data_IF_002263574613
#
_entry.id   IF_002263574613
#
_cell.length_a   1.000
_cell.length_b   1.000
_cell.length_c   1.000
_cell.angle_alpha   90.00
_cell.angle_beta   90.00
_cell.angle_gamma   90.00
#
_symmetry.space_group_name_H-M   'P 1'
#
loop_
_entity.id
_entity.type
_entity.pdbx_description
1 polymer ?
#
# COMPACT_ATOMS: atom_id res chain seq x y z
N UNK A 1 -32.17 -8.90 7.93
CA UNK A 1 -30.53 -8.76 7.44
C UNK A 1 -30.25 -9.90 8.50
N UNK A 2 -29.52 -11.16 8.90
CA UNK A 2 -29.02 -11.42 9.82
C UNK A 2 -27.93 -10.64 10.51
N UNK A 3 -28.09 -10.52 11.95
CA UNK A 3 -27.49 -10.20 12.81
C UNK A 3 -25.84 -9.59 12.40
N UNK A 4 -25.20 -10.58 12.32
CA UNK A 4 -23.74 -10.38 11.72
C UNK A 4 -23.65 -9.82 10.02
N UNK A 5 -24.94 -9.84 9.46
CA UNK A 5 -24.47 -9.13 7.90
C UNK A 5 -24.89 -7.67 8.17
N UNK A 6 -25.54 -7.39 8.84
CA UNK A 6 -25.47 -5.96 9.56
C UNK A 6 -24.47 -5.31 10.43
N UNK A 7 -23.88 -5.96 10.90
CA UNK A 7 -22.41 -5.78 11.94
C UNK A 7 -21.32 -5.24 10.54
N UNK A 8 -21.41 -6.36 9.73
CA UNK A 8 -20.14 -5.88 8.38
C UNK A 8 -20.35 -5.08 7.91
N UNK A 9 -21.74 -4.96 7.29
CA UNK A 9 -22.03 -3.66 6.16
C UNK A 9 -21.84 -2.52 7.11
N UNK A 10 -22.44 -2.08 8.19
CA UNK A 10 -21.94 -1.61 9.16
C UNK A 10 -20.33 -0.84 9.57
N UNK A 11 -19.20 -1.74 9.75
CA UNK A 11 -18.08 -1.96 9.44
C UNK A 11 -17.52 -1.51 8.41
N UNK A 12 -18.06 -1.33 7.25
CA UNK A 12 -17.32 -1.28 5.86
C UNK A 12 -17.73 0.16 5.77
N UNK A 13 -18.95 0.71 5.99
CA UNK A 13 -19.66 2.08 5.67
C UNK A 13 -18.85 2.80 6.53
N UNK A 14 -18.22 2.56 8.11
CA UNK A 14 -17.59 3.12 9.19
C UNK A 14 -16.18 3.20 8.18
N UNK A 15 -15.47 2.61 8.06
CA UNK A 15 -14.16 2.30 7.28
C UNK A 15 -13.84 3.19 6.16
N UNK A 16 -15.26 3.15 5.28
CA UNK A 16 -15.38 3.82 3.86
C UNK A 16 -15.20 5.82 4.28
N UNK A 17 -16.03 6.37 5.24
CA UNK A 17 -16.18 7.77 5.91
C UNK A 17 -14.99 7.83 6.70
N UNK A 18 -14.28 7.27 7.34
CA UNK A 18 -13.12 7.19 7.88
C UNK A 18 -11.92 7.53 6.32
N UNK A 19 -11.72 7.02 5.80
CA UNK A 19 -10.89 7.06 4.72
C UNK A 19 -11.11 7.88 3.91
N UNK A 20 -12.21 8.55 3.49
CA UNK A 20 -12.97 9.75 2.92
C UNK A 20 -12.78 11.00 3.71
N UNK A 21 -13.16 10.65 5.00
CA UNK A 21 -12.60 11.88 5.58
C UNK A 21 -11.13 12.59 5.94
N UNK A 22 -10.01 11.27 6.14
CA UNK A 22 -9.00 12.09 6.45
C UNK A 22 -8.68 12.16 4.61
N UNK A 23 -9.11 11.53 3.35
CA UNK A 23 -8.69 12.08 1.84
C UNK A 23 -9.36 14.15 2.06
N UNK A 24 -10.60 13.69 2.43
CA UNK A 24 -10.86 15.52 2.58
C UNK A 24 -10.13 16.71 3.60
N UNK A 25 -10.01 16.12 4.65
CA UNK A 25 -9.33 16.67 5.75
C UNK A 25 -8.02 17.58 5.34
N UNK A 26 -6.98 16.52 4.44
CA UNK A 26 -5.63 16.68 3.80
C UNK A 26 -5.63 17.61 2.69
N UNK A 27 -6.82 17.48 1.59
CA UNK A 27 -7.32 18.08 0.31
C UNK A 27 -6.43 19.21 0.21
N UNK A 28 -6.79 20.18 1.55
CA UNK A 28 -6.09 21.80 1.05
C UNK A 28 -5.04 21.47 1.10
N UNK A 29 -4.41 21.06 1.82
CA UNK A 29 -2.29 20.38 2.03
C UNK A 29 -2.33 20.31 0.45
N UNK A 30 -2.87 19.20 0.13
CA UNK A 30 -2.08 18.59 -1.03
C UNK A 30 -2.84 19.54 -2.63
N UNK A 31 -3.34 20.13 -2.53
CA UNK A 31 -3.75 21.24 -3.80
C UNK A 31 -2.99 22.48 -3.60
N UNK A 32 -1.84 22.69 -2.43
CA UNK A 32 -0.94 24.11 -2.44
C UNK A 32 0.22 23.96 -4.00
N UNK A 33 0.46 22.86 -4.13
CA UNK A 33 1.21 23.16 -5.17
C UNK A 33 1.86 20.87 -5.56
N UNK A 34 2.81 20.99 -6.66
CA UNK A 34 2.96 20.18 -7.08
C UNK A 34 3.77 19.28 -5.69
N UNK A 35 4.56 19.84 -5.15
CA UNK A 35 5.41 18.89 -3.96
C UNK A 35 4.76 18.38 -2.82
N UNK A 36 3.42 19.26 -2.84
CA UNK A 36 2.79 18.76 -1.36
C UNK A 36 2.06 17.46 -1.80
N UNK A 37 1.59 17.53 -2.93
CA UNK A 37 0.60 16.57 -4.08
C UNK A 37 1.69 15.29 -4.28
N UNK A 38 3.04 15.16 -4.83
CA UNK A 38 3.89 14.03 -5.01
C UNK A 38 4.32 13.91 -3.92
N UNK A 39 5.13 14.56 -2.89
CA UNK A 39 5.82 13.75 -1.77
C UNK A 39 5.61 14.41 -0.49
N UNK A 40 4.39 14.79 -0.38
CA UNK A 40 4.08 15.55 0.89
C UNK A 40 4.35 16.52 1.54
N UNK A 41 5.30 17.22 0.75
CA UNK A 41 5.94 18.23 0.98
C UNK A 41 7.00 17.79 2.14
N UNK A 42 7.70 16.41 2.04
CA UNK A 42 9.13 15.70 2.45
C UNK A 42 8.91 15.68 4.43
N UNK A 43 7.61 15.78 4.33
CA UNK A 43 7.45 16.28 6.07
C UNK A 43 6.70 14.56 6.67
N UNK A 44 6.36 13.59 5.83
CA UNK A 44 6.23 11.87 6.06
C UNK A 44 7.81 11.75 6.52
N UNK A 45 7.96 11.12 7.48
CA UNK A 45 8.70 10.12 8.00
C UNK A 45 8.97 8.73 6.92
N UNK A 46 10.41 8.58 7.62
CA UNK A 46 10.45 7.24 6.27
C UNK A 46 9.76 5.84 6.81
N UNK A 47 9.97 5.54 8.03
CA UNK A 47 8.69 4.50 8.61
C UNK A 47 7.28 4.76 8.19
N UNK A 48 6.46 5.88 7.73
CA UNK A 48 4.89 5.88 6.86
C UNK A 48 5.17 5.87 5.76
N UNK A 49 6.35 6.80 5.22
CA UNK A 49 6.15 6.55 3.94
C UNK A 49 6.42 4.79 3.05
N UNK A 50 7.28 4.15 4.13
CA UNK A 50 7.72 3.21 3.66
C UNK A 50 6.17 1.72 4.09
N UNK A 51 5.31 2.14 4.91
CA UNK A 51 4.24 1.33 4.97
C UNK A 51 3.37 1.86 4.10
N UNK A 52 3.29 3.11 3.70
CA UNK A 52 2.87 3.59 2.56
C UNK A 52 2.69 2.66 1.22
N UNK A 53 3.98 3.09 0.77
CA UNK A 53 4.22 2.29 -0.70
C UNK A 53 4.24 0.94 0.09
N UNK A 54 4.47 0.10 0.76
CA UNK A 54 4.12 -1.20 0.97
C UNK A 54 2.56 -2.01 0.67
N UNK A 55 2.13 -0.64 1.17
CA UNK A 55 0.29 -1.04 2.26
C UNK A 55 -0.23 -0.81 -0.02
N UNK A 56 0.46 0.23 -0.62
CA UNK A 56 0.26 0.11 -1.85
C UNK A 56 0.84 -1.13 -3.00
N UNK A 57 1.49 -1.41 -2.62
CA UNK A 57 2.20 -2.53 -3.28
C UNK A 57 1.29 -4.02 -3.07
N UNK A 58 0.33 -3.88 -1.76
CA UNK A 58 -0.45 -4.85 -1.20
C UNK A 58 -1.91 -4.92 -1.39
N UNK A 59 -1.98 -5.04 -3.07
CA UNK A 59 -3.42 -5.10 -3.61
C UNK A 59 -4.09 -6.49 -3.32
N UNK A 60 -4.97 -7.03 -3.64
CA UNK A 60 -5.83 -8.21 -3.53
C UNK A 60 -4.99 -9.13 -4.45
N UNK A 61 -4.02 -8.81 -4.72
CA UNK A 61 -2.90 -10.20 -5.03
C UNK A 61 -2.85 -10.69 -3.81
N UNK A 62 -2.21 -9.96 -2.65
CA UNK A 62 -1.61 -11.30 -1.86
C UNK A 62 -2.75 -12.03 -0.73
N UNK A 63 -3.69 -11.20 -1.11
CA UNK A 63 -4.96 -11.56 -0.35
C UNK A 63 -5.42 -13.27 -1.08
N UNK A 64 -5.93 -12.91 -1.99
CA UNK A 64 -6.11 -13.97 -3.01
C UNK A 64 -5.10 -14.72 -3.85
N UNK A 65 -4.40 -14.30 -4.85
CA UNK A 65 -2.94 -14.41 -5.32
C UNK A 65 -2.04 -15.57 -4.87
N UNK A 66 -1.54 -14.80 -3.89
CA UNK A 66 -0.60 -15.65 -2.89
C UNK A 66 -1.04 -17.12 -2.38
N UNK A 67 -2.49 -16.84 -2.03
CA UNK A 67 -2.77 -18.33 -1.28
C UNK A 67 -3.43 -19.33 -2.26
N UNK A 68 -3.87 -18.53 -3.98
CA UNK A 68 -4.00 -19.24 -4.56
C UNK A 68 -3.36 -20.03 -5.27
N UNK A 69 -1.80 -19.50 -5.69
CA UNK A 69 -0.82 -20.17 -5.74
C UNK A 69 -0.24 -21.34 -4.99
N UNK A 70 -0.21 -20.87 -3.94
CA UNK A 70 -0.52 -22.06 -2.53
C UNK A 70 -1.03 -23.23 -3.02
N UNK A 71 -2.33 -22.64 -2.92
CA UNK A 71 -3.47 -23.69 -3.42
C UNK A 71 -3.25 -24.77 -4.52
N UNK A 72 -2.73 -24.16 -5.91
CA UNK A 72 -2.28 -24.82 -6.52
C UNK A 72 -1.29 -25.43 -7.00
N UNK A 73 -0.28 -24.67 -6.98
CA UNK A 73 1.08 -24.95 -6.91
C UNK A 73 1.90 -25.44 -5.78
N UNK A 74 1.56 -25.33 -4.29
CA UNK A 74 1.88 -26.00 -3.07
C UNK A 74 2.79 -24.90 -2.77
N UNK A 75 3.10 -25.09 -1.42
CA UNK A 75 3.58 -24.16 -0.46
C UNK A 75 5.42 -23.49 -1.13
N UNK A 76 5.55 -24.59 -1.55
CA UNK A 76 6.92 -24.51 -2.00
C UNK A 76 7.52 -23.22 -2.89
N UNK A 77 6.32 -23.39 -4.15
CA UNK A 77 6.09 -22.29 -5.12
C UNK A 77 5.51 -21.09 -4.59
N UNK A 78 4.75 -20.58 -3.48
CA UNK A 78 3.79 -19.40 -3.06
C UNK A 78 5.65 -19.23 -2.03
N UNK A 79 6.29 -19.73 -1.15
CA UNK A 79 7.35 -19.60 -0.40
C UNK A 79 8.70 -18.56 -1.67
N UNK A 80 8.78 -19.43 -2.36
CA UNK A 80 9.81 -18.99 -3.69
C UNK A 80 9.24 -17.38 -4.29
N UNK A 81 8.06 -17.79 -4.19
CA UNK A 81 7.43 -16.29 -5.11
C UNK A 81 7.27 -15.40 -3.84
N UNK A 82 7.33 -15.35 -2.45
CA UNK A 82 7.82 -14.53 -1.56
C UNK A 82 8.97 -13.72 -1.30
N UNK A 83 10.08 -14.85 -1.34
CA UNK A 83 11.45 -14.69 -1.43
C UNK A 83 11.57 -13.78 -2.37
N UNK A 84 11.64 -14.06 -3.82
CA UNK A 84 11.82 -13.38 -4.89
C UNK A 84 10.91 -12.01 -4.94
N UNK A 85 10.21 -11.78 -4.58
CA UNK A 85 9.46 -10.57 -4.23
C UNK A 85 9.92 -9.55 -2.97
N UNK A 86 10.30 -10.08 -2.47
CA UNK A 86 11.31 -9.71 -1.13
C UNK A 86 12.67 -9.27 -1.22
N UNK A 87 13.37 -9.91 -2.16
CA UNK A 87 14.62 -9.70 -3.18
C UNK A 87 14.40 -8.66 -4.17
N UNK A 88 13.57 -8.97 -4.97
CA UNK A 88 13.25 -8.22 -5.74
C UNK A 88 12.86 -6.39 -5.61
N UNK A 89 12.26 -6.54 -4.22
CA UNK A 89 12.00 -5.28 -3.69
C UNK A 89 12.87 -4.48 -3.55
N UNK A 90 13.56 -5.00 -2.62
CA UNK A 90 14.91 -4.54 -2.20
C UNK A 90 16.09 -4.30 -3.20
N UNK A 91 16.19 -5.06 -4.28
CA UNK A 91 17.15 -5.15 -5.42
C UNK A 91 16.61 -3.73 -6.45
N UNK A 92 15.21 -3.12 -6.76
CA UNK A 92 14.76 -2.42 -6.97
C UNK A 92 14.53 -1.00 -6.21
N UNK A 93 14.89 -1.19 -4.57
CA UNK A 93 15.15 0.23 -4.12
C UNK A 93 16.45 0.42 -4.06
N UNK A 94 17.37 -0.59 -4.04
CA UNK A 94 18.83 0.33 -4.01
C UNK A 94 19.31 0.66 -5.47
N UNK A 95 18.79 -0.38 -6.80
CA UNK A 95 19.28 0.20 -7.92
C UNK A 95 18.40 2.20 -8.77
N UNK A 96 17.29 1.82 -8.43
CA UNK A 96 16.20 2.55 -8.67
C UNK A 96 15.80 3.78 -7.88
N UNK A 97 15.63 3.50 -6.68
CA UNK A 97 14.84 4.59 -5.87
C UNK A 97 16.54 5.56 -5.38
N UNK A 98 17.74 5.31 -5.60
CA UNK A 98 18.73 6.44 -5.06
C UNK A 98 18.55 7.03 -6.21
N UNK A 99 19.08 6.24 -7.93
CA UNK A 99 18.35 7.73 -8.80
C UNK A 99 17.25 8.29 -8.98
N UNK A 100 16.39 8.19 -8.59
CA UNK A 100 15.32 8.93 -8.39
C UNK A 100 15.63 10.10 -7.84
N UNK A 101 16.06 9.24 -6.26
CA UNK A 101 15.91 11.00 -5.28
C UNK A 101 16.96 11.93 -5.55
N UNK A 102 18.11 11.65 -6.65
CA UNK A 102 19.13 12.27 -7.64
C UNK A 102 18.43 13.94 -8.28
N UNK A 103 16.60 12.84 -8.87
CA UNK A 103 16.56 14.17 -9.77
C UNK A 103 15.21 14.34 -9.44
N UNK A 104 14.58 14.45 -8.09
CA UNK A 104 13.66 15.03 -7.16
C UNK A 104 13.85 15.98 -6.03
N UNK A 105 15.68 16.64 -5.95
CA UNK A 105 15.97 17.38 -5.19
C UNK A 105 15.44 18.54 -5.53
#
# INVERSE_FOLDING_TARGET
>A
MDGGKAQIFMAMCIYMAVVIGIGVYYIKRANQNSENYLIGGRSIGPWITAMGAEASDMSGWLLMGLPGVAYWFGLSDAAWTAIGLLVGTYLNWLLVAKRLRGYSV
#
